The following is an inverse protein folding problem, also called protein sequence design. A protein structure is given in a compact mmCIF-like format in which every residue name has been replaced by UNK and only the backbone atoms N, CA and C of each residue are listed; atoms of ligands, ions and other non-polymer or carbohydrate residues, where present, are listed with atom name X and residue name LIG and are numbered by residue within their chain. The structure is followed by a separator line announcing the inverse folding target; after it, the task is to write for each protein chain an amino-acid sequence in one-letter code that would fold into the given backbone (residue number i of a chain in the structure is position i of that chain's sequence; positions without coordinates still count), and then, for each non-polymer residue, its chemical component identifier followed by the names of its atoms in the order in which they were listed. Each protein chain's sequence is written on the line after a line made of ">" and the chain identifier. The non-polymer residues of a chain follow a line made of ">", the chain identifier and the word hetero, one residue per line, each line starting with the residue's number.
data_IF_058944351369
#
_entry.id   IF_058944351369
#
_cell.length_a   1.000
_cell.length_b   1.000
_cell.length_c   1.000
_cell.angle_alpha   90.00
_cell.angle_beta   90.00
_cell.angle_gamma   90.00
#
_symmetry.space_group_name_H-M   'P 1'
#
loop_
_entity.id
_entity.type
_entity.pdbx_description
1 polymer ?
#
# COMPACT_ATOMS: atom_id res chain seq x y z
N UNK A 1 -20.88 12.38 7.25
CA UNK A 1 -19.17 12.86 6.38
C UNK A 1 -19.34 12.10 5.25
N UNK A 2 -18.77 12.52 4.53
CA UNK A 2 -17.80 11.93 2.92
C UNK A 2 -16.86 11.39 3.13
N UNK A 3 -16.40 10.31 3.40
CA UNK A 3 -15.00 9.91 3.06
C UNK A 3 -14.25 8.92 2.17
N UNK A 4 -13.28 9.61 1.40
CA UNK A 4 -12.44 8.57 0.05
C UNK A 4 -11.64 8.18 0.87
N UNK A 5 -11.90 6.82 0.45
CA UNK A 5 -11.09 6.14 0.98
C UNK A 5 -10.30 5.08 -0.33
N UNK A 6 -8.95 5.06 0.16
CA UNK A 6 -8.36 4.73 -1.17
C UNK A 6 -7.39 3.11 -0.76
N UNK A 7 -7.37 2.18 -1.40
CA UNK A 7 -6.61 1.31 -1.46
C UNK A 7 -6.53 0.43 -3.06
N UNK A 8 -5.64 0.15 -3.17
CA UNK A 8 -4.44 -0.74 -4.16
C UNK A 8 -4.88 -2.00 -4.17
N UNK A 9 -4.92 -2.56 -2.76
CA UNK A 9 -5.57 -3.89 -3.00
C UNK A 9 -7.05 -4.22 -3.07
N UNK A 10 -7.78 -4.87 -4.05
CA UNK A 10 -9.48 -4.92 -4.16
C UNK A 10 -9.75 -5.71 -2.52
N UNK A 11 -10.26 -5.24 -1.98
CA UNK A 11 -10.79 -5.32 -0.50
C UNK A 11 -11.41 -6.30 -0.06
N UNK A 12 -12.37 -7.19 -1.45
CA UNK A 12 -13.56 -8.12 -1.67
C UNK A 12 -12.75 -9.55 -2.42
N UNK A 13 -13.52 -10.67 -1.85
CA UNK A 13 -14.05 -11.66 -0.58
C UNK A 13 -12.79 -11.21 0.79
N UNK A 14 -13.40 -10.69 2.08
CA UNK A 14 -12.51 -10.44 3.39
C UNK A 14 -11.89 -11.93 3.55
N UNK A 15 -11.43 -12.48 2.24
CA UNK A 15 -11.28 -14.01 3.10
C UNK A 15 -9.67 -14.69 2.08
N UNK A 16 -8.97 -13.41 1.60
CA UNK A 16 -7.92 -13.84 0.43
C UNK A 16 -6.50 -13.18 1.23
N UNK A 17 -6.79 -12.82 2.69
CA UNK A 17 -6.15 -11.93 3.15
C UNK A 17 -5.73 -10.93 4.17
N UNK A 18 -4.83 -10.81 5.12
CA UNK A 18 -4.84 -9.87 6.08
C UNK A 18 -5.47 -8.59 5.85
N UNK A 19 -4.95 -7.97 4.60
CA UNK A 19 -5.47 -6.40 4.39
C UNK A 19 -6.58 -6.64 3.49
N UNK A 20 -7.02 -8.00 3.03
CA UNK A 20 -8.48 -7.94 2.84
C UNK A 20 -9.69 -8.11 3.68
N UNK A 21 -9.08 -8.52 4.44
CA UNK A 21 -9.57 -8.69 5.78
C UNK A 21 -10.41 -7.30 6.57
N UNK A 22 -8.95 -6.71 7.07
CA UNK A 22 -8.82 -5.49 7.70
C UNK A 22 -9.32 -4.27 7.04
N UNK A 23 -9.22 -4.01 5.75
CA UNK A 23 -9.88 -3.41 4.64
C UNK A 23 -10.88 -3.19 4.56
N UNK A 24 -11.82 -4.52 4.34
CA UNK A 24 -12.81 -4.78 4.10
C UNK A 24 -14.07 -4.31 5.70
N UNK A 25 -13.07 -4.76 6.88
CA UNK A 25 -14.08 -4.82 7.75
C UNK A 25 -14.07 -2.88 8.35
N UNK A 26 -12.88 -2.14 7.88
CA UNK A 26 -12.90 -0.68 8.07
C UNK A 26 -13.78 -0.30 7.12
N UNK A 27 -13.35 -0.43 5.99
CA UNK A 27 -15.11 0.09 4.88
C UNK A 27 -16.62 -0.23 5.52
N UNK A 28 -16.64 -1.54 6.12
CA UNK A 28 -17.75 -1.53 6.55
C UNK A 28 -18.27 -0.76 8.03
N UNK A 29 -16.94 -0.84 8.88
CA UNK A 29 -17.27 -0.02 10.16
C UNK A 29 -17.75 1.83 9.64
N UNK A 30 -17.12 1.72 9.27
CA UNK A 30 -17.16 3.38 8.50
C UNK A 30 -18.91 4.01 7.68
N UNK A 31 -18.66 2.91 6.95
CA UNK A 31 -20.18 2.83 6.53
C UNK A 31 -21.11 3.17 7.05
N UNK A 32 -21.47 2.58 8.27
CA UNK A 32 -22.20 2.56 9.51
C UNK A 32 -22.99 3.99 9.53
N UNK A 33 -22.25 4.92 9.47
CA UNK A 33 -22.40 6.22 10.03
C UNK A 33 -21.71 7.80 8.26
N UNK A 34 -20.94 7.14 7.94
CA UNK A 34 -20.38 8.02 6.83
C UNK A 34 -20.64 7.31 5.15
N UNK A 35 -20.43 8.11 4.39
CA UNK A 35 -21.02 8.10 3.11
C UNK A 35 -19.25 7.59 2.30
N UNK A 36 -19.17 6.15 2.42
CA UNK A 36 -17.52 5.78 1.72
C UNK A 36 -17.50 5.84 0.29
N UNK A 37 -16.48 7.03 -0.16
CA UNK A 37 -16.36 6.79 -1.79
C UNK A 37 -15.00 5.81 -1.64
N UNK A 38 -14.78 5.02 -2.56
CA UNK A 38 -13.71 3.76 -2.71
C UNK A 38 -12.98 3.60 -3.99
N UNK A 39 -11.87 4.43 -3.84
CA UNK A 39 -11.20 3.84 -4.90
C UNK A 39 -10.67 3.03 -4.81
N UNK A 40 -9.96 1.83 -6.00
CA UNK A 40 -9.46 0.64 -6.07
C UNK A 40 -8.72 0.35 -6.76
N UNK A 41 -8.04 -0.76 -7.41
CA UNK A 41 -7.34 -1.46 -7.86
C UNK A 41 -8.30 -3.05 -8.68
N UNK A 42 -8.69 -3.46 -9.44
CA UNK A 42 -9.03 -4.54 -10.07
C UNK A 42 -7.81 -5.46 -10.24
N UNK A 43 -7.66 -6.57 -9.46
CA UNK A 43 -6.28 -7.93 -10.06
C UNK A 43 -7.39 -9.15 -10.66
N UNK A 44 -6.66 -9.50 -11.27
CA UNK A 44 -6.87 -10.08 -12.55
C UNK A 44 -8.41 -11.49 -11.56
N UNK A 45 -7.85 -12.21 -10.84
CA UNK A 45 -8.98 -12.93 -9.66
C UNK A 45 -10.11 -11.98 -9.17
N UNK A 46 -10.14 -10.68 -9.32
CA UNK A 46 -11.10 -9.91 -8.99
C UNK A 46 -12.66 -9.96 -9.97
N UNK A 47 -13.72 -10.91 -9.73
CA UNK A 47 -14.76 -11.15 -10.74
C UNK A 47 -15.95 -9.71 -10.79
N UNK A 48 -16.48 -9.90 -11.73
CA UNK A 48 -17.71 -8.80 -11.55
C UNK A 48 -18.87 -8.83 -10.73
N UNK A 49 -18.90 -10.07 -9.99
CA UNK A 49 -19.68 -10.61 -8.76
C UNK A 49 -19.27 -9.87 -7.62
N UNK A 50 -17.92 -9.52 -7.64
CA UNK A 50 -17.25 -9.65 -6.25
C UNK A 50 -17.02 -7.98 -6.74
N UNK A 51 -17.38 -7.46 -7.46
CA UNK A 51 -16.92 -5.79 -7.53
C UNK A 51 -18.86 -5.51 -7.08
N UNK A 52 -19.60 -6.16 -7.89
CA UNK A 52 -21.50 -5.69 -7.79
C UNK A 52 -21.50 -5.88 -6.11
N UNK A 53 -20.71 -6.90 -5.46
CA UNK A 53 -20.90 -7.11 -4.09
C UNK A 53 -20.29 -6.07 -3.43
N UNK A 54 -19.63 -5.91 -3.53
CA UNK A 54 -18.65 -4.60 -2.91
C UNK A 54 -19.37 -3.01 -2.82
N UNK A 55 -19.93 -2.83 -4.04
CA UNK A 55 -20.54 -1.67 -4.70
C UNK A 55 -21.55 -1.32 -3.63
N UNK A 56 -22.84 -2.66 -3.20
CA UNK A 56 -23.30 -3.02 -2.25
C UNK A 56 -23.08 -2.02 -1.14
N UNK A 57 -21.74 -2.12 -1.15
CA UNK A 57 -21.50 -1.96 0.60
C UNK A 57 -20.71 -0.09 1.00
N UNK A 58 -20.53 0.53 -0.32
CA UNK A 58 -20.06 1.85 -0.27
C UNK A 58 -21.02 2.83 -1.14
N UNK A 59 -20.76 3.93 -1.02
CA UNK A 59 -21.70 5.04 -1.44
C UNK A 59 -21.47 5.51 -2.97
N UNK A 60 -20.01 5.17 -3.07
CA UNK A 60 -19.76 5.20 -4.75
C UNK A 60 -18.43 4.15 -5.10
N UNK A 61 -18.17 3.30 -5.83
CA UNK A 61 -16.95 2.47 -6.02
C UNK A 61 -16.74 3.11 -7.67
N UNK A 62 -15.29 3.34 -7.72
CA UNK A 62 -13.94 3.29 -8.64
C UNK A 62 -13.55 2.60 -8.44
N UNK A 63 -13.40 1.22 -9.63
CA UNK A 63 -12.41 0.43 -9.90
C UNK A 63 -11.50 0.80 -11.32
N UNK A 64 -10.22 0.44 -10.97
CA UNK A 64 -9.32 0.98 -11.79
C UNK A 64 -8.49 -0.55 -12.31
N UNK A 65 -8.22 -0.65 -13.58
CA UNK A 65 -7.02 -1.58 -14.13
C UNK A 65 -5.96 -1.74 -12.73
N UNK A 66 -5.09 -2.91 -12.79
CA UNK A 66 -4.32 -3.00 -11.83
C UNK A 66 -2.57 -3.07 -13.25
N UNK A 67 -2.07 -1.79 -12.83
CA UNK A 67 -1.02 -1.43 -14.49
C UNK A 67 0.16 -2.37 -14.20
N UNK A 68 0.19 -3.59 -13.22
CA UNK A 68 1.06 -4.77 -13.41
C UNK A 68 0.66 -5.83 -14.08
N UNK A 69 -0.53 -5.77 -14.97
CA UNK A 69 -1.34 -6.69 -16.01
C UNK A 69 -1.06 -6.50 -17.18
N UNK A 70 -0.64 -6.98 -17.88
CA UNK A 70 -0.49 -6.41 -19.72
C UNK A 70 -2.08 -7.33 -20.39
N UNK A 71 -2.97 -6.36 -21.33
CA UNK A 71 -4.43 -6.87 -21.80
C UNK A 71 -4.35 -8.69 -22.15
N UNK A 72 -4.46 -9.46 -21.43
CA UNK A 72 -4.94 -10.97 -21.35
C UNK A 72 -5.55 -10.75 -23.09
N UNK A 73 -5.23 -12.08 -23.92
CA UNK A 73 -5.77 -12.99 -24.51
C UNK A 73 -7.13 -14.04 -24.19
N UNK A 74 -8.01 -14.64 -25.00
CA UNK A 74 -9.12 -14.84 -24.36
C UNK A 74 -8.89 -16.28 -23.29
N UNK A 75 -9.19 -16.88 -22.23
CA UNK A 75 -8.97 -17.72 -21.35
C UNK A 75 -8.76 -19.00 -21.84
N UNK A 76 -7.77 -20.15 -21.96
CA UNK A 76 -7.53 -20.82 -21.86
C UNK A 76 -8.09 -21.94 -20.47
N UNK A 77 -8.61 -22.99 -20.06
CA UNK A 77 -8.90 -23.79 -18.90
C UNK A 77 -7.94 -23.91 -18.27
N UNK A 78 -7.72 -23.92 -17.01
CA UNK A 78 -7.62 -25.05 -15.84
C UNK A 78 -6.08 -24.75 -15.15
N UNK A 79 -6.44 -24.05 -14.11
CA UNK A 79 -5.13 -24.22 -12.98
C UNK A 79 -5.57 -23.62 -11.88
N UNK A 80 -5.61 -24.14 -10.50
CA UNK A 80 -5.55 -22.98 -9.35
C UNK A 80 -4.27 -22.96 -8.93
N UNK A 81 -4.35 -21.94 -8.67
CA UNK A 81 -2.86 -21.80 -7.91
C UNK A 81 -3.22 -21.19 -6.31
N UNK A 82 -3.04 -21.41 -5.27
CA UNK A 82 -3.38 -20.33 -4.11
C UNK A 82 -2.13 -19.27 -3.93
N UNK A 83 -2.21 -18.28 -4.36
CA UNK A 83 -0.77 -17.45 -3.47
C UNK A 83 -1.77 -17.06 -2.40
N UNK A 84 -0.13 -17.49 -0.91
CA UNK A 84 -0.55 -16.96 -0.28
C UNK A 84 0.04 -15.77 0.04
N UNK A 85 -0.38 -15.01 -0.31
CA UNK A 85 0.02 -12.91 -0.26
C UNK A 85 -0.18 -12.69 0.80
N UNK A 86 0.94 -13.21 1.99
CA UNK A 86 0.37 -12.39 3.32
C UNK A 86 2.23 -12.12 3.35
N UNK A 87 2.22 -10.90 3.37
CA UNK A 87 3.54 -9.88 4.23
C UNK A 87 4.76 -9.93 3.95
N UNK A 88 5.42 -10.64 2.52
CA UNK A 88 6.39 -10.37 1.70
C UNK A 88 6.43 -9.77 0.79
N UNK A 89 5.87 -8.49 0.71
CA UNK A 89 5.36 -7.32 -0.21
C UNK A 89 6.55 -6.13 0.13
N UNK A 90 6.43 -6.17 0.99
CA UNK A 90 7.37 -4.75 1.47
C UNK A 90 8.55 -4.84 1.08
N UNK A 91 9.04 -6.06 0.77
CA UNK A 91 10.53 -6.05 0.59
C UNK A 91 10.88 -6.75 -1.20
N UNK A 92 11.39 -6.30 -2.43
CA UNK A 92 11.51 -6.92 -3.46
C UNK A 92 11.39 -8.37 -2.77
N UNK A 93 10.91 -9.52 -3.96
CA UNK A 93 11.19 -10.89 -3.45
C UNK A 93 12.26 -11.24 -3.51
N UNK A 94 12.49 -12.45 -2.64
CA UNK A 94 13.84 -13.11 -2.31
C UNK A 94 14.29 -13.81 -3.47
N UNK A 95 15.94 -13.68 -3.31
CA UNK A 95 16.71 -14.40 -4.13
C UNK A 95 16.53 -15.91 -3.92
N UNK A 96 15.25 -16.64 -4.48
CA UNK A 96 15.53 -17.88 -4.58
C UNK A 96 16.66 -18.90 -4.89
N UNK A 97 17.06 -19.26 -4.49
CA UNK A 97 17.86 -19.99 -5.22
C UNK A 97 17.61 -21.56 -5.63
N UNK A 98 17.95 -21.87 -7.00
CA UNK A 98 17.37 -22.70 -7.31
C UNK A 98 16.56 -23.05 -8.91
N UNK A 99 16.87 -22.12 -9.44
CA UNK A 99 16.24 -21.97 -11.09
C UNK A 99 17.48 -21.63 -11.97
N UNK A 100 17.96 -22.41 -13.10
CA UNK A 100 19.03 -22.37 -13.42
C UNK A 100 18.52 -21.85 -15.22
N UNK A 101 18.03 -20.65 -14.34
CA UNK A 101 17.54 -19.28 -16.33
C UNK A 101 17.13 -18.32 -15.49
N UNK A 102 18.15 -17.31 -15.39
CA UNK A 102 17.96 -16.38 -14.97
C UNK A 102 19.47 -15.41 -15.04
N UNK A 103 20.16 -15.33 -16.18
CA UNK A 103 21.52 -14.44 -16.79
C UNK A 103 21.25 -12.96 -16.65
N UNK A 104 22.40 -12.46 -16.62
CA UNK A 104 22.26 -10.94 -16.79
C UNK A 104 21.40 -9.66 -16.24
N UNK A 105 20.39 -10.34 -17.53
CA UNK A 105 18.41 -9.66 -17.46
C UNK A 105 18.52 -9.65 -15.55
N UNK A 106 17.97 -10.27 -15.07
CA UNK A 106 18.11 -10.48 -13.69
C UNK A 106 18.62 -9.22 -12.44
N UNK A 107 20.11 -9.58 -12.76
CA UNK A 107 20.47 -8.39 -11.98
C UNK A 107 20.62 -6.99 -12.46
N UNK A 108 20.76 -6.88 -13.71
CA UNK A 108 19.82 -5.88 -14.58
C UNK A 108 18.67 -4.90 -13.80
N UNK A 109 17.48 -5.74 -13.42
CA UNK A 109 16.37 -5.55 -13.34
C UNK A 109 16.45 -4.90 -11.96
N UNK A 110 17.20 -5.77 -10.95
CA UNK A 110 17.94 -5.33 -9.76
C UNK A 110 18.28 -3.66 -9.39
N UNK A 111 19.28 -3.42 -10.25
CA UNK A 111 19.78 -1.77 -10.92
C UNK A 111 19.20 -1.40 -11.08
N UNK A 112 18.20 -1.31 -11.35
CA UNK A 112 17.00 -0.72 -12.09
C UNK A 112 16.42 -0.31 -10.98
N UNK A 113 15.92 -1.01 -10.39
CA UNK A 113 14.32 -0.78 -9.29
C UNK A 113 15.30 -0.18 -8.13
N UNK A 114 16.59 -0.22 -7.74
CA UNK A 114 17.87 0.49 -6.72
C UNK A 114 17.44 1.95 -7.18
N UNK A 115 17.93 1.76 -8.35
CA UNK A 115 18.19 3.20 -9.22
C UNK A 115 17.26 4.53 -8.84
N UNK A 116 15.71 3.53 -9.22
CA UNK A 116 14.80 4.17 -9.21
C UNK A 116 14.21 4.77 -7.85
N UNK A 117 14.53 3.87 -6.97
CA UNK A 117 14.49 4.44 -5.63
C UNK A 117 15.32 5.38 -4.86
N UNK A 118 16.25 5.37 -5.76
CA UNK A 118 17.22 6.31 -4.97
C UNK A 118 16.76 7.66 -5.84
N UNK A 119 16.31 7.46 -6.78
CA UNK A 119 16.09 8.84 -7.78
C UNK A 119 14.42 9.57 -7.29
N UNK A 120 13.51 8.73 -7.05
CA UNK A 120 12.48 8.84 -6.66
C UNK A 120 12.06 9.10 -5.39
N UNK A 121 12.29 8.55 -4.74
CA UNK A 121 12.96 8.66 -3.29
C UNK A 121 11.55 7.62 -2.85
N UNK A 122 10.62 6.82 -3.93
CA UNK A 122 9.52 6.44 -3.31
C UNK A 122 10.13 4.82 -3.96
N UNK A 123 9.71 3.66 -2.96
CA UNK A 123 9.67 2.41 -2.89
C UNK A 123 9.30 1.67 -4.40
N UNK A 124 10.08 0.66 -5.31
CA UNK A 124 9.48 0.17 -6.67
C UNK A 124 8.60 -0.74 -6.56
N UNK A 125 7.45 -0.71 -5.31
CA UNK A 125 6.27 -1.57 -5.04
C UNK A 125 5.49 -0.80 -5.31
N UNK A 126 5.46 0.44 -4.56
CA UNK A 126 4.35 1.32 -3.82
C UNK A 126 4.24 2.20 -5.91
N UNK A 127 5.28 2.75 -6.64
CA UNK A 127 5.28 3.14 -7.79
C UNK A 127 4.36 1.88 -8.97
N UNK A 128 4.92 0.61 -8.25
CA UNK A 128 4.07 -0.42 -9.60
C UNK A 128 2.66 -0.76 -9.27
N UNK A 129 2.25 -0.22 -8.36
CA UNK A 129 0.94 0.03 -8.26
C UNK A 129 0.24 1.04 -8.30
N UNK A 130 0.51 2.80 -9.18
CA UNK A 130 0.51 3.39 -9.40
C UNK A 130 -0.28 3.81 -10.73
N UNK A 131 -1.72 3.65 -10.49
CA UNK A 131 -2.50 4.34 -11.72
C UNK A 131 -3.28 5.54 -12.10
N UNK A 132 -2.34 6.23 -12.76
CA UNK A 132 -2.51 7.56 -13.06
C UNK A 132 -4.23 7.86 -13.45
N UNK A 133 -4.73 7.50 -14.08
CA UNK A 133 -6.44 7.10 -13.94
C UNK A 133 -7.28 7.50 -12.53
N UNK A 134 -6.20 6.39 -11.74
CA UNK A 134 -6.84 6.61 -10.28
C UNK A 134 -6.28 8.29 -9.83
N UNK A 135 -4.85 8.59 -9.84
CA UNK A 135 -4.77 9.55 -9.54
C UNK A 135 -5.48 10.42 -10.05
N UNK A 136 -5.75 10.74 -11.41
CA UNK A 136 -6.85 11.77 -11.82
C UNK A 136 -8.16 12.18 -11.18
N UNK A 137 -9.05 10.70 -11.13
CA UNK A 137 -10.05 10.69 -10.12
C UNK A 137 -9.95 10.76 -9.27
N UNK A 138 -8.59 10.51 -8.01
CA UNK A 138 -8.78 11.06 -6.50
C UNK A 138 -8.58 12.64 -6.68
N UNK A 139 -7.55 13.54 -7.74
CA UNK A 139 -7.64 15.00 -7.71
C UNK A 139 -8.87 15.50 -7.79
N UNK A 140 -9.40 15.06 -9.13
CA UNK A 140 -11.40 15.83 -9.76
C UNK A 140 -12.16 15.68 -8.42
N UNK A 141 -12.34 14.57 -7.18
CA UNK A 141 -12.90 14.43 -6.24
C UNK A 141 -12.10 15.72 -4.97
N UNK A 142 -11.18 15.34 -5.06
CA UNK A 142 -10.65 16.65 -3.85
C UNK A 142 -10.39 18.38 -4.19
N UNK A 143 -10.22 18.37 -5.19
CA UNK A 143 -10.10 19.89 -6.27
C UNK A 143 -11.75 20.33 -5.99
N UNK A 144 -12.67 19.28 -6.49
CA UNK A 144 -14.07 19.47 -6.21
C UNK A 144 -14.92 19.60 -5.14
N UNK A 145 -13.90 19.45 -3.61
CA UNK A 145 -14.36 19.66 -2.28
C UNK A 145 -16.07 18.44 -2.57
N UNK A 146 -15.56 17.05 -2.94
CA UNK A 146 -16.38 16.06 -2.94
C UNK A 146 -16.30 14.72 -1.68
N UNK A 147 -15.64 15.01 -1.40
CA UNK A 147 -14.62 13.98 0.17
C UNK A 147 -14.84 15.68 1.65
N UNK A 148 -14.80 15.11 2.91
CA UNK A 148 -14.32 15.82 3.98
C UNK A 148 -13.04 15.04 4.56
N UNK A 149 -12.94 13.94 3.87
CA UNK A 149 -11.59 13.29 4.79
C UNK A 149 -11.14 12.76 3.68
N UNK A 150 -10.01 11.96 3.71
CA UNK A 150 -9.66 10.64 2.81
C UNK A 150 -8.82 9.86 4.05
N UNK A 151 -9.11 8.69 3.77
CA UNK A 151 -7.91 7.15 4.68
C UNK A 151 -7.74 6.56 3.19
N UNK A 152 -6.13 6.12 3.61
CA UNK A 152 -5.55 5.27 2.67
C UNK A 152 -5.34 4.03 3.71
N UNK A 153 -5.07 3.21 2.54
CA UNK A 153 -4.69 1.62 3.33
C UNK A 153 -3.30 1.50 3.63
N UNK A 154 -2.30 1.82 4.46
CA UNK A 154 -0.89 1.34 4.18
C UNK A 154 -0.07 2.06 3.20
N UNK A 155 1.17 1.76 3.69
CA UNK A 155 1.90 2.63 3.13
C UNK A 155 2.08 2.79 1.38
N UNK A 156 1.31 1.74 0.90
CA UNK A 156 1.03 1.51 -0.55
C UNK A 156 0.20 2.24 -1.23
N UNK A 157 -0.02 2.72 -0.68
CA UNK A 157 -1.73 3.69 -0.88
C UNK A 157 -0.93 5.46 -0.89
N UNK A 158 -0.03 5.69 -0.45
CA UNK A 158 -0.04 6.99 0.38
C UNK A 158 0.68 7.86 -0.86
N UNK A 159 0.91 7.51 -1.92
CA UNK A 159 1.28 7.83 -3.43
C UNK A 159 0.11 8.72 -3.94
N UNK A 160 -0.78 8.06 -3.57
CA UNK A 160 -2.13 8.84 -4.05
C UNK A 160 -2.70 10.02 -3.23
N UNK A 161 -2.18 10.22 -2.19
CA UNK A 161 -2.26 11.63 -1.33
C UNK A 161 -1.21 12.42 -1.61
N UNK A 162 -1.94 13.60 -1.97
CA UNK A 162 -0.93 14.73 -1.79
C UNK A 162 -0.70 15.45 -0.72
N UNK A 163 0.96 16.07 -0.47
CA UNK A 163 0.88 16.44 1.25
C UNK A 163 0.39 18.01 1.18
N UNK A 164 -0.25 18.52 0.07
CA UNK A 164 -0.67 19.87 0.27
C UNK A 164 -2.07 19.83 0.75
N UNK A 165 -2.99 18.62 0.29
CA UNK A 165 -4.37 18.42 1.13
C UNK A 165 -4.12 18.27 2.40
N UNK A 166 -3.57 17.84 3.22
CA UNK A 166 -3.20 18.21 4.81
C UNK A 166 -3.96 19.24 5.23
N UNK A 167 -3.30 20.26 4.49
CA UNK A 167 -3.44 21.78 5.31
C UNK A 167 -5.39 21.95 5.24
N UNK A 168 -6.03 21.83 4.80
CA UNK A 168 -7.31 21.77 4.07
C UNK A 168 -8.38 20.37 4.27
N UNK A 169 -7.55 19.27 4.17
CA UNK A 169 -8.45 18.07 4.42
C UNK A 169 -8.10 17.33 5.08
N UNK A 170 -8.73 16.29 6.21
CA UNK A 170 -8.72 15.58 7.04
C UNK A 170 -8.01 14.36 6.44
N UNK A 171 -6.81 14.37 6.68
CA UNK A 171 -6.06 12.77 5.58
C UNK A 171 -5.25 11.71 6.97
N UNK A 172 -6.08 10.46 6.93
CA UNK A 172 -5.79 9.55 7.32
C UNK A 172 -4.63 8.62 6.75
N UNK A 173 -4.02 7.96 7.47
CA UNK A 173 -3.43 6.66 6.89
C UNK A 173 -3.40 5.58 7.93
N UNK A 174 -3.83 4.07 7.53
CA UNK A 174 -3.87 3.08 8.17
C UNK A 174 -3.11 1.94 8.20
N UNK A 175 -1.26 2.30 8.88
CA UNK A 175 -0.17 1.76 9.20
C UNK A 175 -0.38 0.48 9.21
N UNK A 176 -0.57 -0.57 8.91
CA UNK A 176 -0.60 -2.46 9.15
C UNK A 176 1.09 -2.43 9.93
N UNK A 177 1.80 -2.04 9.63
CA UNK A 177 2.93 -2.20 9.45
C UNK A 177 4.07 -1.30 9.69
N UNK A 178 5.08 -0.81 10.54
CA UNK A 178 6.27 -0.10 10.13
C UNK A 178 7.11 -0.64 8.88
N UNK A 179 7.50 0.36 8.10
CA UNK A 179 7.95 -0.46 6.94
C UNK A 179 9.66 -0.38 7.07
N UNK A 180 10.16 0.54 7.77
CA UNK A 180 11.36 0.84 8.36
C UNK A 180 11.62 -0.12 9.37
N UNK A 181 10.68 -0.11 10.43
CA UNK A 181 10.52 -0.98 11.53
C UNK A 181 10.51 -2.54 11.85
N UNK A 182 10.18 -2.83 10.61
CA UNK A 182 9.82 -4.39 10.34
C UNK A 182 11.31 -4.54 9.77
N UNK A 183 12.02 -3.99 8.66
CA UNK A 183 13.01 -3.84 7.76
C UNK A 183 14.38 -3.86 9.25
N UNK A 184 14.08 -3.63 10.26
CA UNK A 184 15.12 -2.44 11.03
C UNK A 184 15.13 -4.23 11.90
N UNK A 185 14.17 -4.50 12.57
CA UNK A 185 13.98 -6.06 13.28
C UNK A 185 14.30 -7.39 12.37
N UNK A 186 13.73 -7.24 11.38
CA UNK A 186 14.47 -8.37 10.91
C UNK A 186 15.87 -8.29 10.30
N UNK A 187 16.67 -7.42 10.45
CA UNK A 187 17.94 -7.38 10.68
C UNK A 187 18.53 -7.68 11.93
N UNK A 188 18.08 -7.26 12.63
CA UNK A 188 18.55 -7.45 14.35
C UNK A 188 17.84 -8.68 14.95
N UNK A 189 17.01 -9.70 14.27
CA UNK A 189 16.43 -10.24 14.49
C UNK A 189 17.63 -11.78 13.70
N UNK A 190 18.08 -11.57 12.75
CA UNK A 190 18.92 -11.97 12.24
C UNK A 190 17.48 -13.08 10.64
N UNK A 191 16.49 -12.53 10.65
CA UNK A 191 15.19 -13.51 9.63
C UNK A 191 14.96 -12.74 8.75
N UNK A 192 16.30 -11.36 8.56
CA UNK A 192 16.18 -11.05 6.90
C UNK A 192 16.93 -12.23 5.65
N UNK A 193 15.90 -12.50 5.04
CA UNK A 193 16.30 -13.42 3.92
C UNK A 193 17.55 -12.72 2.71
N UNK A 194 17.91 -11.43 3.09
CA UNK A 194 19.00 -10.36 2.05
C UNK A 194 19.50 -9.44 3.21
N UNK A 195 20.11 -9.72 4.13
CA UNK A 195 20.38 -8.63 5.23
C UNK A 195 21.46 -7.59 4.76
N UNK A 196 22.23 -8.07 3.42
CA UNK A 196 23.11 -6.44 2.96
C UNK A 196 22.06 -5.79 2.17
N UNK A 197 21.07 -6.09 1.67
CA UNK A 197 20.48 -4.96 0.80
C UNK A 197 19.45 -4.57 1.91
N UNK A 198 18.92 -5.30 2.42
CA UNK A 198 18.08 -4.56 3.94
C UNK A 198 18.76 -3.48 4.47
N UNK A 199 19.93 -3.27 4.74
CA UNK A 199 21.18 -2.35 5.55
C UNK A 199 21.07 -1.41 4.54
N UNK A 200 21.56 -1.47 3.47
CA UNK A 200 21.68 -0.49 2.47
C UNK A 200 20.40 0.24 1.81
N UNK A 201 19.06 -0.49 2.36
CA UNK A 201 17.34 0.30 1.70
C UNK A 201 16.95 0.76 3.16
N UNK A 202 17.14 0.28 4.46
CA UNK A 202 16.97 0.92 5.72
C UNK A 202 17.44 2.48 5.54
N UNK A 203 17.91 3.09 5.42
CA UNK A 203 18.22 4.60 5.16
C UNK A 203 17.16 5.00 4.53
N UNK A 204 16.90 4.41 3.89
CA UNK A 204 16.09 5.18 2.09
C UNK A 204 14.67 4.68 2.90
N UNK A 205 14.14 3.50 2.80
CA UNK A 205 13.28 3.35 3.94
C UNK A 205 12.30 4.42 4.93
N UNK A 206 13.59 4.73 5.96
CA UNK A 206 13.35 5.48 7.11
C UNK A 206 13.10 6.75 6.37
N UNK A 207 13.57 7.21 4.92
CA UNK A 207 13.64 8.78 4.65
C UNK A 207 12.35 8.45 3.98
N UNK A 208 12.46 7.59 3.24
CA UNK A 208 11.03 7.07 2.59
C UNK A 208 9.94 7.30 3.35
N UNK A 209 9.67 6.95 4.95
CA UNK A 209 8.41 6.26 5.56
C UNK A 209 8.08 7.90 6.41
N UNK A 210 8.96 8.62 6.68
CA UNK A 210 8.90 10.02 7.39
C UNK A 210 8.44 11.10 6.27
N UNK A 211 9.00 10.81 5.05
CA UNK A 211 8.55 11.99 4.22
C UNK A 211 6.54 11.42 3.69
N UNK A 212 6.16 10.34 3.36
CA UNK A 212 4.92 9.65 3.52
C UNK A 212 3.67 10.16 4.66
N UNK A 213 4.76 9.88 6.20
CA UNK A 213 4.18 10.52 7.20
C UNK A 213 3.56 11.71 7.28
N UNK A 214 4.52 12.97 6.68
CA UNK A 214 4.60 14.08 6.41
C UNK A 214 2.76 14.87 5.87
N UNK A 215 2.72 13.74 5.07
CA UNK A 215 1.34 14.00 4.04
C UNK A 215 -0.42 13.94 5.28
N UNK A 216 -0.25 12.96 6.18
CA UNK A 216 -0.91 12.93 6.96
C UNK A 216 -1.85 13.59 8.32
N UNK A 217 -2.99 14.04 8.43
CA UNK A 217 -3.32 15.12 9.43
C UNK A 217 -3.03 13.95 10.50
N UNK A 218 -3.49 12.66 10.54
CA UNK A 218 -3.40 11.52 11.27
C UNK A 218 -2.64 10.16 10.95
N UNK A 219 -1.85 9.66 11.50
CA UNK A 219 -1.79 8.21 11.71
C UNK A 219 -2.39 7.48 12.69
N UNK A 220 -2.92 6.05 11.87
CA UNK A 220 -3.56 5.11 12.65
C UNK A 220 -2.70 4.07 12.73
N UNK A 221 -1.95 3.71 13.90
CA UNK A 221 -0.97 2.04 13.82
C UNK A 221 -2.10 0.57 14.09
N UNK A 222 -1.85 -0.47 13.29
CA UNK A 222 -2.58 -1.29 13.91
C UNK A 222 -2.31 -1.77 15.10
N UNK A 223 -0.88 -2.29 15.78
CA UNK A 223 -0.83 -2.72 16.84
C UNK A 223 -0.06 -1.46 17.71
N UNK A 224 0.05 -1.46 18.99
CA UNK A 224 0.94 -1.14 19.91
C UNK A 224 2.59 -0.83 19.79
N UNK A 225 3.32 -2.06 18.89
CA UNK A 225 4.56 -2.45 18.34
C UNK A 225 4.36 -1.42 17.44
N UNK A 226 4.10 -1.00 16.45
CA UNK A 226 3.89 -0.33 15.12
C UNK A 226 3.91 1.11 16.13
N UNK A 227 3.10 1.27 16.93
CA UNK A 227 2.81 2.72 17.42
C UNK A 227 4.19 3.22 18.00
N UNK A 228 4.64 2.60 18.50
CA UNK A 228 5.90 3.07 19.35
C UNK A 228 7.05 3.00 18.03
N UNK A 229 7.26 2.17 17.16
CA UNK A 229 8.15 2.48 16.25
C UNK A 229 7.73 3.34 15.40
N UNK A 230 6.24 3.80 15.02
CA UNK A 230 6.38 5.21 14.21
C UNK A 230 6.65 6.13 15.14
N UNK A 231 6.53 6.55 16.90
CA UNK A 231 6.83 6.94 17.34
C UNK A 231 8.19 7.98 17.41
N UNK A 232 9.11 6.51 17.79
CA UNK A 232 10.55 5.92 17.29
C UNK A 232 10.83 7.46 16.43
N UNK A 233 10.31 6.68 15.42
CA UNK A 233 10.59 6.98 13.75
C UNK A 233 10.14 8.78 13.28
N UNK A 234 9.47 9.09 14.08
CA UNK A 234 9.29 10.50 13.48
C UNK A 234 9.58 11.36 14.96
N UNK A 235 9.83 11.43 15.94
CA UNK A 235 9.94 12.10 17.21
C UNK A 235 10.92 11.91 17.61
N UNK A 236 12.05 10.43 17.51
CA UNK A 236 13.34 10.02 17.73
C UNK A 236 12.67 9.58 19.36
N UNK A 237 14.21 9.33 19.89
CA UNK A 237 13.80 8.66 21.15
C UNK A 237 13.47 9.79 22.17
N UNK A 238 14.16 11.13 22.25
CA UNK A 238 14.23 12.29 22.81
C UNK A 238 13.28 13.38 23.43
N UNK A 239 12.12 12.96 22.28
CA UNK A 239 10.79 13.72 22.49
C UNK A 239 9.45 12.96 23.05
N UNK A 240 9.52 12.04 23.71
CA UNK A 240 8.48 11.16 24.50
C UNK A 240 8.26 11.91 25.82
N UNK A 241 8.54 13.15 25.91
CA UNK A 241 8.54 13.39 27.56
C UNK A 241 7.43 14.76 27.56
N UNK A 242 7.07 15.85 25.99
CA UNK A 242 6.16 16.85 26.44
C UNK A 242 4.55 16.46 25.68
#
# INVERSE_FOLDING_TARGET
>A
MRILMLSSTFPYPPSRGGTQVRTFNLLKYLSQRHDVILGTLRSPDVTDVQIDELRQQVAELAVFPNPQIPPQPPLGKGGLRLHQQLDGDFLPPPLSKGGTEGGFYGIIGKLHRFSQFLQSGTPPNVLSRYSPAMQHWVNELVTAGKCDAITCEHSVNEIYVRPEWRQNLLTVVNIHSSVSGTCKQMLETGTSENPLRDRLNLPLLVHYEKRYCAKFSRIVATTEIDKQQLLELLFGEGERGR
#
